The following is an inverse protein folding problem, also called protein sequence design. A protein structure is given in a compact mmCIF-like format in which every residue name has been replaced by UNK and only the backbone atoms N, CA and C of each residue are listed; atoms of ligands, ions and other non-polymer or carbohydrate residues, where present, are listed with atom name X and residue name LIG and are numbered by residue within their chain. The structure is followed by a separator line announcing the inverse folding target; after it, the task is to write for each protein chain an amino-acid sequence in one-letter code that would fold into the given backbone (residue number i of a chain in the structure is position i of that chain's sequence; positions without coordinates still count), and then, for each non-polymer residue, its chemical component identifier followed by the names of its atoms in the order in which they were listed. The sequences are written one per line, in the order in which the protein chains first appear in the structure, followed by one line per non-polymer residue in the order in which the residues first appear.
data_IF_496252050922
#
_entry.id   IF_496252050922
#
_cell.length_a   1.000
_cell.length_b   1.000
_cell.length_c   1.000
_cell.angle_alpha   90.00
_cell.angle_beta   90.00
_cell.angle_gamma   90.00
#
_symmetry.space_group_name_H-M   'P 1'
#
loop_
_entity.id
_entity.type
_entity.pdbx_description
1 polymer ?
#
# COMPACT_ATOMS: atom_id res chain seq x y z
N UNK A 1 2.81 -13.03 0.08
CA UNK A 1 4.09 -12.12 1.08
C UNK A 1 2.97 -13.24 2.26
N UNK A 2 1.70 -13.12 2.91
CA UNK A 2 1.33 -13.25 3.75
C UNK A 2 1.77 -14.78 4.13
N UNK A 3 1.67 -15.83 3.52
CA UNK A 3 2.21 -17.35 3.47
C UNK A 3 3.52 -17.77 3.84
N UNK A 4 4.44 -16.46 3.92
CA UNK A 4 5.42 -16.46 5.09
C UNK A 4 5.32 -15.99 6.49
N UNK A 5 4.17 -15.59 6.57
CA UNK A 5 3.77 -15.16 8.31
C UNK A 5 3.75 -16.31 9.05
N UNK A 6 3.89 -16.56 10.43
CA UNK A 6 3.26 -17.81 10.69
C UNK A 6 1.48 -18.09 10.67
N UNK A 7 0.91 -19.20 10.61
CA UNK A 7 0.46 -19.94 10.87
C UNK A 7 -1.21 -18.71 11.08
N UNK A 8 -0.89 -18.46 12.52
CA UNK A 8 -1.72 -17.42 13.28
C UNK A 8 -2.26 -16.44 13.13
N UNK A 9 -1.01 -15.50 12.03
CA UNK A 9 -1.18 -14.15 12.11
C UNK A 9 -2.11 -13.69 10.39
N UNK A 10 -1.86 -15.41 9.84
CA UNK A 10 -2.22 -15.15 8.03
C UNK A 10 -3.99 -15.04 8.29
N UNK A 11 -4.79 -15.30 9.07
CA UNK A 11 -6.39 -14.82 8.73
C UNK A 11 -6.42 -13.44 8.76
N UNK A 12 -5.53 -12.89 9.91
CA UNK A 12 -5.71 -11.35 10.29
C UNK A 12 -5.33 -10.18 9.06
N UNK A 13 -4.02 -10.96 8.57
CA UNK A 13 -3.21 -10.47 7.18
C UNK A 13 -4.08 -10.49 5.99
N UNK A 14 -4.91 -11.44 5.69
CA UNK A 14 -5.47 -12.14 4.86
C UNK A 14 -7.12 -10.91 4.77
N UNK A 15 -7.65 -10.03 6.15
CA UNK A 15 -8.51 -9.56 6.57
C UNK A 15 -8.32 -7.98 6.09
N UNK A 16 -6.62 -7.62 6.55
CA UNK A 16 -6.22 -6.22 6.26
C UNK A 16 -6.41 -6.27 4.77
N UNK A 17 -5.97 -6.86 4.40
CA UNK A 17 -5.46 -7.52 2.60
C UNK A 17 -6.61 -7.38 1.80
N UNK A 18 -7.67 -7.98 2.41
CA UNK A 18 -9.26 -8.18 2.04
C UNK A 18 -10.03 -6.34 2.02
N UNK A 19 -9.54 -5.72 3.33
CA UNK A 19 -9.88 -4.38 3.31
C UNK A 19 -9.78 -3.37 2.41
N UNK A 20 -8.14 -3.93 2.37
CA UNK A 20 -7.37 -2.61 1.30
C UNK A 20 -8.22 -2.98 -0.13
N UNK A 21 -8.10 -4.12 -0.59
CA UNK A 21 -8.59 -4.93 -1.71
C UNK A 21 -9.84 -3.41 -2.02
N UNK A 22 -11.13 -3.89 -1.16
CA UNK A 22 -11.92 -3.80 -1.06
C UNK A 22 -12.05 -1.57 -1.25
N UNK A 23 -11.70 -1.42 -0.12
CA UNK A 23 -11.76 0.12 -0.30
C UNK A 23 -10.99 0.85 -1.84
N UNK A 24 -9.52 -0.32 -2.17
CA UNK A 24 -9.25 0.25 -3.76
C UNK A 24 -9.80 0.29 -4.61
N UNK A 25 -10.85 -0.88 -4.54
CA UNK A 25 -11.73 -1.11 -5.83
C UNK A 25 -12.92 0.21 -5.82
N UNK A 26 -12.94 0.83 -4.92
CA UNK A 26 -14.48 1.64 -5.01
C UNK A 26 -14.60 1.98 -6.06
N UNK A 27 -13.56 2.96 -6.21
CA UNK A 27 -13.60 3.90 -7.90
C UNK A 27 -14.27 2.83 -9.13
N UNK A 28 -13.59 1.26 -9.48
CA UNK A 28 -13.84 0.88 -9.94
C UNK A 28 -15.11 0.26 -10.50
N UNK A 29 -15.66 0.65 -9.10
CA UNK A 29 -17.17 -0.74 -9.07
C UNK A 29 -18.00 0.87 -9.10
N UNK A 30 -17.84 2.10 -8.61
CA UNK A 30 -18.78 2.85 -8.50
C UNK A 30 -19.39 3.69 -9.96
N UNK A 31 -20.32 3.81 -10.59
CA UNK A 31 -20.57 4.28 -12.02
C UNK A 31 -20.71 6.05 -11.74
N UNK A 32 -20.01 6.97 -10.70
CA UNK A 32 -20.57 8.22 -10.30
C UNK A 32 -19.19 8.25 -9.37
N UNK A 33 -18.61 9.43 -9.11
CA UNK A 33 -17.64 9.75 -7.90
C UNK A 33 -18.38 9.76 -7.10
N UNK A 34 -20.14 9.91 -6.57
CA UNK A 34 -21.04 10.72 -5.72
C UNK A 34 -21.14 8.79 -5.15
N UNK A 35 -21.32 7.75 -5.40
CA UNK A 35 -21.52 6.97 -5.29
C UNK A 35 -20.33 5.50 -4.64
N UNK A 36 -19.08 6.32 -4.98
CA UNK A 36 -18.47 6.17 -4.31
C UNK A 36 -17.63 6.77 -3.38
N UNK A 37 -17.91 7.94 -2.94
CA UNK A 37 -18.08 8.75 -1.67
C UNK A 37 -19.28 8.02 -0.68
N UNK A 38 -20.04 7.67 -1.16
CA UNK A 38 -21.05 7.05 -0.30
C UNK A 38 -20.97 5.46 0.32
N UNK A 39 -19.82 5.06 -0.55
CA UNK A 39 -19.57 3.49 0.23
C UNK A 39 -18.24 4.06 0.52
N UNK A 40 -17.32 4.91 0.55
CA UNK A 40 -16.62 5.20 1.36
C UNK A 40 -17.05 5.89 3.22
N UNK A 41 -17.33 6.67 2.79
CA UNK A 41 -18.48 6.74 4.32
C UNK A 41 -18.57 5.71 5.03
N UNK A 42 -19.82 4.81 3.89
CA UNK A 42 -20.01 3.40 4.74
C UNK A 42 -19.07 2.76 5.25
N UNK A 43 -18.15 2.79 4.85
CA UNK A 43 -16.44 2.05 5.19
C UNK A 43 -16.33 2.99 7.00
N UNK A 44 -16.14 4.56 6.78
CA UNK A 44 -15.61 4.98 7.92
C UNK A 44 -17.03 4.73 8.71
N UNK A 45 -18.21 4.62 8.87
CA UNK A 45 -19.38 4.39 9.90
C UNK A 45 -18.55 3.15 10.42
N UNK A 46 -18.36 1.70 9.23
CA UNK A 46 -17.91 0.73 9.73
C UNK A 46 -17.16 0.49 10.84
N UNK A 47 -15.91 1.33 10.39
CA UNK A 47 -14.73 0.88 10.93
C UNK A 47 -15.50 1.82 12.73
N UNK A 48 -16.32 2.99 12.82
CA UNK A 48 -16.51 3.31 14.04
C UNK A 48 -16.92 2.79 14.70
N UNK A 49 -17.76 1.47 13.68
CA UNK A 49 -18.72 0.24 14.48
C UNK A 49 -17.79 -0.45 14.92
N UNK A 50 -16.74 -1.01 14.26
CA UNK A 50 -16.05 -1.98 14.60
C UNK A 50 -14.96 -1.77 16.28
N UNK A 51 -15.02 -0.55 16.26
CA UNK A 51 -13.81 0.05 17.00
C UNK A 51 -14.73 0.64 18.56
N UNK A 52 -16.80 0.59 18.06
CA UNK A 52 -17.19 0.68 19.65
C UNK A 52 -18.14 -0.55 19.81
N UNK A 53 -17.12 -1.83 19.43
CA UNK A 53 -17.71 -2.84 19.84
C UNK A 53 -18.57 -3.80 18.95
N UNK A 54 -19.26 -3.10 18.09
CA UNK A 54 -20.00 -3.81 16.68
C UNK A 54 -20.09 -4.75 16.08
N UNK A 55 -20.99 -5.49 15.45
CA UNK A 55 -20.29 -6.97 14.59
C UNK A 55 -20.95 -5.80 12.97
N UNK A 56 -20.08 -6.02 12.05
CA UNK A 56 -20.57 -5.44 11.01
C UNK A 56 -21.35 -6.48 10.18
N UNK A 57 -22.35 -6.41 9.18
CA UNK A 57 -22.96 -7.17 8.63
C UNK A 57 -22.08 -7.04 7.06
N UNK A 58 -21.00 -7.11 6.90
CA UNK A 58 -19.87 -7.04 5.61
C UNK A 58 -18.59 -8.37 6.13
N UNK A 59 -18.51 -9.39 5.44
CA UNK A 59 -17.72 -10.80 5.48
C UNK A 59 -16.42 -10.11 5.91
N UNK A 60 -15.97 -9.14 4.86
CA UNK A 60 -14.44 -8.24 4.71
C UNK A 60 -14.23 -7.67 6.45
N UNK A 61 -15.48 -6.77 6.72
CA UNK A 61 -15.76 -6.51 7.75
C UNK A 61 -15.46 -7.18 9.27
N UNK A 62 -16.37 -8.14 9.44
CA UNK A 62 -16.00 -9.16 10.36
C UNK A 62 -14.71 -9.62 10.42
N UNK A 63 -14.17 -10.05 9.22
CA UNK A 63 -13.23 -10.59 9.64
C UNK A 63 -11.87 -9.34 10.20
N UNK A 64 -11.88 -8.31 9.64
CA UNK A 64 -11.53 -7.11 10.19
C UNK A 64 -11.19 -6.70 11.60
N UNK A 65 -12.46 -7.31 12.22
CA UNK A 65 -12.44 -6.91 13.81
C UNK A 65 -11.51 -7.77 14.67
N UNK A 66 -11.44 -9.14 13.75
CA UNK A 66 -10.33 -9.95 14.74
C UNK A 66 -8.90 -8.97 14.19
N UNK A 67 -8.55 -8.96 12.95
CA UNK A 67 -7.23 -7.96 12.74
C UNK A 67 -7.10 -6.86 13.69
N UNK A 68 -7.89 -6.13 13.73
CA UNK A 68 -7.86 -4.97 14.77
C UNK A 68 -7.37 -4.95 16.36
N UNK A 69 -8.10 -6.39 16.56
CA UNK A 69 -8.04 -6.86 18.12
C UNK A 69 -6.86 -7.58 17.77
N UNK A 70 -6.16 -8.32 17.12
CA UNK A 70 -4.65 -8.86 17.42
C UNK A 70 -3.32 -8.03 16.80
N UNK A 71 -3.65 -7.06 16.86
CA UNK A 71 -2.35 -6.06 15.48
C UNK A 71 -2.54 -4.62 16.73
N UNK A 72 -4.04 -4.39 17.64
CA UNK A 72 -4.32 -3.06 18.44
C UNK A 72 -3.68 -2.16 17.08
N UNK A 73 -4.85 -2.15 16.00
CA UNK A 73 -4.48 -1.07 15.04
C UNK A 73 -4.94 -0.21 15.22
N UNK A 74 -4.26 1.24 14.90
CA UNK A 74 -5.28 2.55 15.28
C UNK A 74 -6.12 2.94 14.26
N UNK A 75 -7.68 3.08 15.07
CA UNK A 75 -8.55 3.82 14.40
C UNK A 75 -8.36 4.25 12.55
N UNK A 76 -7.62 5.88 13.54
CA UNK A 76 -7.49 6.49 12.74
C UNK A 76 -6.17 6.23 11.05
N UNK A 77 -5.60 5.36 11.48
CA UNK A 77 -4.63 4.41 10.51
C UNK A 77 -5.66 3.84 9.15
N UNK A 78 -6.93 2.74 9.72
CA UNK A 78 -7.70 2.72 9.11
C UNK A 78 -8.67 3.43 8.57
N UNK A 79 -9.17 4.55 8.98
CA UNK A 79 -9.45 5.56 8.49
C UNK A 79 -9.05 6.46 7.66
N UNK A 80 -7.84 6.95 7.80
CA UNK A 80 -7.15 7.67 7.02
C UNK A 80 -6.69 6.95 5.45
N UNK A 81 -6.98 5.78 5.69
CA UNK A 81 -6.27 4.59 4.03
C UNK A 81 -7.94 5.06 3.40
N UNK A 82 -8.78 4.54 4.11
CA UNK A 82 -10.14 5.14 3.52
C UNK A 82 -9.94 6.56 2.59
N UNK A 83 -9.96 7.36 3.31
CA UNK A 83 -9.79 8.98 3.22
C UNK A 83 -9.13 9.24 2.31
N UNK A 84 -7.82 8.58 2.26
CA UNK A 84 -7.19 8.91 1.18
C UNK A 84 -7.01 8.33 -0.11
N UNK A 85 -7.91 7.42 -0.26
CA UNK A 85 -8.76 6.86 -1.50
C UNK A 85 -9.64 7.89 -2.10
N UNK A 86 -10.03 8.89 -1.60
CA UNK A 86 -11.03 9.88 -1.93
C UNK A 86 -10.22 10.62 -3.33
N UNK A 87 -9.16 10.62 -3.37
CA UNK A 87 -8.48 10.52 -4.64
C UNK A 87 -8.88 9.99 -5.85
N UNK A 88 -8.49 8.61 -5.57
CA UNK A 88 -8.65 8.00 -6.29
C UNK A 88 -10.39 7.54 -7.16
N UNK A 89 -11.05 8.01 -6.38
CA UNK A 89 -12.78 8.87 -6.68
C UNK A 89 -13.07 9.70 -8.05
N UNK A 90 -12.00 10.63 -7.95
CA UNK A 90 -11.92 11.63 -8.79
C UNK A 90 -10.49 11.45 -9.54
N UNK A 91 -10.71 11.81 -11.17
CA UNK A 91 -10.01 12.32 -12.26
C UNK A 91 -8.81 13.33 -11.69
N UNK A 92 -8.74 14.24 -10.80
CA UNK A 92 -7.84 15.39 -10.68
C UNK A 92 -6.40 14.89 -10.71
N UNK A 93 -5.63 15.46 -11.17
CA UNK A 93 -4.45 15.25 -11.51
C UNK A 93 -3.29 15.78 -10.27
N UNK A 94 -2.25 14.45 -9.73
CA UNK A 94 -1.67 14.69 -8.48
C UNK A 94 -0.98 16.32 -8.61
N UNK A 95 -1.35 17.11 -7.17
CA UNK A 95 -0.74 19.11 -7.51
C UNK A 95 0.86 18.61 -7.66
N UNK A 96 1.54 17.50 -6.18
CA UNK A 96 2.63 17.87 -6.53
C UNK A 96 3.50 16.16 -5.71
N UNK A 97 4.72 16.50 -5.89
CA UNK A 97 5.78 15.02 -5.20
C UNK A 97 5.43 14.83 -3.78
N UNK A 98 4.89 15.66 -3.23
CA UNK A 98 4.99 15.86 -1.46
C UNK A 98 2.92 15.77 -1.53
N UNK A 99 2.31 15.10 -2.23
CA UNK A 99 0.83 15.34 -2.07
C UNK A 99 0.95 13.64 -2.38
N UNK A 100 1.71 13.47 -3.93
CA UNK A 100 1.83 12.01 -3.98
C UNK A 100 2.62 11.31 -2.48
N UNK A 101 3.39 11.79 -2.01
CA UNK A 101 4.10 10.82 -0.97
C UNK A 101 3.35 10.57 0.02
N UNK A 102 2.10 11.94 0.28
CA UNK A 102 1.16 12.05 1.53
C UNK A 102 0.10 10.90 1.16
N UNK A 103 -0.48 10.76 -0.11
CA UNK A 103 -1.15 9.53 -0.56
C UNK A 103 -0.77 8.33 -0.74
N UNK A 104 0.91 8.31 -1.04
CA UNK A 104 1.64 6.38 -0.59
C UNK A 104 1.48 6.22 0.77
N UNK A 105 2.11 7.67 1.57
CA UNK A 105 1.74 7.18 2.95
C UNK A 105 0.77 6.94 3.76
N UNK A 106 -0.29 6.98 3.52
CA UNK A 106 -1.54 7.05 4.02
C UNK A 106 -1.96 5.16 3.90
N UNK A 107 -1.89 5.33 1.94
CA UNK A 107 -2.15 4.01 1.29
C UNK A 107 -1.13 2.95 1.73
N UNK A 108 -0.27 3.01 1.27
CA UNK A 108 0.91 1.76 1.16
C UNK A 108 1.78 1.46 2.26
N UNK A 109 2.01 2.73 2.67
CA UNK A 109 3.14 2.67 3.92
C UNK A 109 2.18 2.35 5.59
N UNK A 110 1.14 2.86 5.21
CA UNK A 110 0.33 2.76 6.78
C UNK A 110 -0.03 0.88 6.51
N UNK A 111 -0.54 0.62 5.16
CA UNK A 111 -0.72 -1.32 5.25
C UNK A 111 0.51 -1.70 5.44
N UNK A 112 1.93 -1.51 5.14
CA UNK A 112 2.71 -2.59 5.53
C UNK A 112 2.79 -1.97 7.51
N UNK A 113 2.66 -0.91 8.15
CA UNK A 113 2.68 -0.61 8.72
C UNK A 113 1.95 -1.23 10.28
N UNK A 114 0.62 -1.70 9.53
CA UNK A 114 -0.55 -2.17 10.12
C UNK A 114 -0.42 -3.74 10.01
N UNK A 115 0.22 -4.34 8.89
CA UNK A 115 0.56 -5.44 8.68
C UNK A 115 1.81 -5.58 9.76
N UNK A 116 2.93 -4.67 9.94
CA UNK A 116 3.63 -5.29 11.17
C UNK A 116 3.09 -4.83 12.44
N UNK A 117 2.26 -4.57 12.82
CA UNK A 117 1.55 -4.65 14.24
C UNK A 117 0.52 -5.94 14.63
N UNK A 118 0.35 -6.43 13.32
CA UNK A 118 -0.44 -7.68 13.27
C UNK A 118 0.69 -8.78 13.88
N UNK A 119 1.42 -8.84 13.06
CA UNK A 119 3.06 -9.83 13.68
C UNK A 119 4.10 -9.45 14.30
N UNK A 120 3.16 -8.59 15.47
CA UNK A 120 3.73 -8.19 16.65
C UNK A 120 3.84 -7.21 17.03
N UNK A 121 4.97 -6.42 16.01
CA UNK A 121 5.69 -5.11 16.53
C UNK A 121 6.05 -4.20 15.27
N UNK A 122 5.38 -3.10 15.16
CA UNK A 122 6.03 -1.96 14.69
C UNK A 122 7.11 -1.31 13.81
N UNK A 123 7.35 -1.15 12.44
CA UNK A 123 8.56 -0.34 11.86
C UNK A 123 7.94 0.69 11.48
N UNK A 124 7.66 1.81 12.25
CA UNK A 124 7.05 3.03 10.91
C UNK A 124 7.77 3.69 10.48
N UNK A 125 9.27 4.10 10.82
CA UNK A 125 10.08 4.98 9.54
C UNK A 125 10.43 3.96 8.67
N UNK A 126 10.71 2.84 8.82
CA UNK A 126 10.75 1.67 7.65
C UNK A 126 10.06 1.41 6.86
N UNK A 127 8.06 1.27 7.93
CA UNK A 127 6.99 1.15 6.59
C UNK A 127 6.85 2.25 5.88
N UNK A 128 7.64 3.57 6.38
CA UNK A 128 7.24 5.00 5.83
C UNK A 128 8.11 4.60 4.49
N UNK A 129 9.20 4.83 4.54
CA UNK A 129 10.29 4.57 3.11
C UNK A 129 9.84 3.70 2.04
N UNK A 130 9.51 2.51 2.97
CA UNK A 130 9.27 1.31 1.96
C UNK A 130 8.16 1.16 1.21
N UNK A 131 6.85 1.83 1.86
CA UNK A 131 5.45 2.01 1.50
C UNK A 131 5.76 3.00 0.46
N UNK A 132 6.28 4.45 0.73
CA UNK A 132 6.49 4.59 -0.77
C UNK A 132 6.97 4.49 -1.63
N UNK A 133 8.70 3.77 -1.56
CA UNK A 133 9.03 3.15 -2.73
C UNK A 133 8.11 1.71 -3.02
N UNK A 134 7.64 1.70 -2.59
CA UNK A 134 6.60 0.18 -2.98
C UNK A 134 5.17 0.73 -3.88
N UNK A 135 4.77 2.00 -3.46
CA UNK A 135 3.54 2.13 -3.68
C UNK A 135 3.69 3.52 -5.22
N UNK A 136 4.57 4.34 -5.07
CA UNK A 136 5.76 4.44 -6.54
C UNK A 136 5.39 3.50 -7.07
N UNK A 137 6.20 2.49 -7.41
CA UNK A 137 6.35 1.58 -8.34
C UNK A 137 4.78 0.65 -8.79
N UNK A 138 3.90 0.89 -7.09
CA UNK A 138 2.56 0.41 -8.15
C UNK A 138 1.59 1.36 -8.87
N UNK A 139 1.37 2.95 -8.37
CA UNK A 139 1.18 4.02 -9.15
C UNK A 139 1.56 3.67 -10.07
N UNK A 140 2.67 3.81 -10.52
CA UNK A 140 3.58 4.26 -12.31
C UNK A 140 3.48 3.18 -13.04
N UNK A 141 2.87 1.40 -12.94
CA UNK A 141 2.58 0.56 -13.34
C UNK A 141 1.13 0.44 -14.06
N UNK A 142 0.03 1.53 -13.18
CA UNK A 142 -0.94 1.57 -13.61
C UNK A 142 -1.18 2.15 -14.92
N UNK A 143 0.13 3.12 -15.21
CA UNK A 143 -0.17 3.57 -16.41
C UNK A 143 -1.20 5.06 -16.50
N UNK A 144 -1.48 5.99 -15.45
CA UNK A 144 -2.81 6.84 -15.15
C UNK A 144 -2.15 7.89 -15.04
N UNK A 145 -1.95 8.80 -15.91
CA UNK A 145 -1.50 10.27 -15.95
C UNK A 145 -1.88 10.70 -14.29
N UNK A 146 -3.16 10.74 -14.02
CA UNK A 146 -3.68 11.51 -12.46
C UNK A 146 -2.23 11.44 -11.63
N UNK A 147 -1.76 10.56 -11.64
CA UNK A 147 -0.98 9.82 -10.21
C UNK A 147 0.88 10.72 -10.37
N UNK A 148 0.71 11.35 -11.72
CA UNK A 148 2.28 12.26 -11.73
C UNK A 148 1.55 13.31 -11.20
N UNK A 149 2.68 14.26 -10.44
CA UNK A 149 2.87 15.46 -10.15
C UNK A 149 2.66 16.23 -11.30
N UNK A 150 1.78 17.37 -11.02
CA UNK A 150 1.21 18.10 -12.11
C UNK A 150 2.81 19.10 -12.48
N UNK A 151 3.33 19.51 -11.05
CA UNK A 151 4.16 20.44 -11.31
C UNK A 151 5.05 20.16 -11.96
N UNK A 152 5.70 18.85 -11.69
CA UNK A 152 6.78 18.00 -12.56
C UNK A 152 6.54 17.70 -13.59
N UNK A 153 5.18 17.34 -14.48
CA UNK A 153 5.04 17.54 -15.37
C UNK A 153 4.91 18.68 -16.48
N UNK A 154 4.53 19.32 -15.67
CA UNK A 154 4.85 20.88 -16.37
C UNK A 154 5.82 21.31 -16.88
N UNK A 155 6.86 21.00 -15.39
CA UNK A 155 8.28 21.43 -16.05
C UNK A 155 9.36 20.79 -16.98
N UNK A 156 8.85 18.99 -16.75
CA UNK A 156 10.10 18.48 -17.20
C UNK A 156 9.08 17.37 -18.17
N UNK A 157 7.89 17.75 -18.41
CA UNK A 157 7.22 16.29 -19.32
C UNK A 157 7.18 14.93 -18.40
N UNK A 158 6.09 14.22 -19.04
CA UNK A 158 5.70 13.00 -18.46
C UNK A 158 6.78 12.13 -18.72
N UNK A 159 7.18 11.99 -19.81
CA UNK A 159 8.73 10.96 -19.27
C UNK A 159 9.71 10.98 -18.77
N UNK A 160 10.22 12.40 -18.36
CA UNK A 160 11.45 12.62 -17.36
C UNK A 160 10.73 12.47 -15.84
N UNK A 161 9.41 13.05 -15.95
CA UNK A 161 8.52 12.94 -14.30
C UNK A 161 8.88 11.69 -14.15
N UNK A 162 8.66 10.53 -15.19
CA UNK A 162 8.21 9.49 -15.03
C UNK A 162 9.82 8.69 -14.26
N UNK A 163 10.89 9.25 -15.40
CA UNK A 163 12.13 8.89 -14.83
C UNK A 163 12.59 9.53 -13.44
N UNK A 164 12.26 10.88 -12.83
CA UNK A 164 12.80 10.77 -11.75
C UNK A 164 11.50 10.28 -10.69
N UNK A 165 10.57 9.74 -11.08
CA UNK A 165 10.02 9.16 -9.82
C UNK A 165 10.60 7.92 -9.41
N UNK A 166 11.02 7.37 -10.75
CA UNK A 166 11.29 5.93 -10.42
C UNK A 166 12.83 5.98 -9.51
N UNK A 167 13.99 6.90 -9.61
CA UNK A 167 14.74 7.58 -9.10
C UNK A 167 14.47 7.58 -7.55
N UNK A 168 13.29 8.44 -7.03
CA UNK A 168 12.96 8.69 -5.75
C UNK A 168 12.41 7.21 -5.80
N UNK A 169 11.89 6.38 -5.81
CA UNK A 169 11.59 5.39 -5.41
C UNK A 169 12.85 4.34 -5.18
N UNK A 170 13.93 4.51 -6.02
CA UNK A 170 14.67 3.97 -5.39
C UNK A 170 15.65 4.21 -4.26
N UNK A 171 15.67 5.59 -3.90
CA UNK A 171 16.11 6.31 -2.77
C UNK A 171 15.19 6.27 -1.77
N UNK A 172 14.47 6.02 -2.05
CA UNK A 172 13.47 5.88 -0.52
C UNK A 172 13.61 4.25 -0.27
N UNK A 173 13.77 3.46 -1.20
CA UNK A 173 14.35 1.81 -1.02
C UNK A 173 15.26 1.69 -0.51
N UNK A 174 16.05 2.53 -0.98
CA UNK A 174 17.85 2.21 -0.24
C UNK A 174 17.60 2.86 1.39
N UNK A 175 16.86 3.71 1.77
CA UNK A 175 16.61 4.50 2.88
C UNK A 175 16.19 3.51 3.58
N UNK A 176 15.06 3.11 3.38
CA UNK A 176 14.43 2.07 3.41
C UNK A 176 15.27 0.87 4.19
N UNK A 177 16.15 0.28 3.18
CA UNK A 177 16.97 -0.82 3.54
C UNK A 177 18.19 -0.27 4.42
N UNK A 178 18.31 0.55 4.64
CA UNK A 178 19.47 1.11 5.67
C UNK A 178 18.81 0.89 7.08
N UNK A 179 17.38 0.84 6.87
CA UNK A 179 16.66 0.56 8.28
C UNK A 179 16.30 -0.97 8.72
N UNK A 180 16.57 -1.54 7.66
CA UNK A 180 16.16 -3.30 7.78
C UNK A 180 17.11 -3.67 9.33
N UNK A 181 17.44 -3.17 9.47
CA UNK A 181 18.01 -3.80 11.57
C UNK A 181 17.45 -3.46 12.40
N UNK A 182 16.04 -2.24 12.19
CA UNK A 182 15.72 -1.92 13.44
C UNK A 182 13.98 -2.64 12.81
N UNK A 183 14.14 -3.45 11.83
CA UNK A 183 12.85 -4.16 11.74
C UNK A 183 12.84 -5.40 12.49
N UNK A 184 12.01 -5.78 13.02
CA UNK A 184 11.71 -6.71 13.98
C UNK A 184 11.41 -8.14 13.13
N UNK A 185 12.21 -9.56 13.35
CA UNK A 185 12.53 -10.08 12.21
C UNK A 185 11.04 -10.81 12.36
N UNK A 186 10.06 -11.14 12.95
CA UNK A 186 8.33 -11.12 12.99
C UNK A 186 8.07 -10.39 12.20
N UNK A 187 8.06 -8.97 12.27
CA UNK A 187 7.53 -8.09 10.93
C UNK A 187 7.53 -8.54 9.53
N UNK A 188 8.85 -8.86 9.08
CA UNK A 188 9.36 -9.09 8.15
C UNK A 188 8.50 -9.51 6.93
N UNK A 189 7.46 -10.53 7.41
CA UNK A 189 6.81 -10.84 6.17
C UNK A 189 5.61 -9.46 5.71
N UNK A 190 5.86 -8.04 6.75
CA UNK A 190 5.10 -7.30 5.68
C UNK A 190 5.67 -5.97 4.91
N UNK A 191 6.75 -6.45 5.12
CA UNK A 191 8.25 -5.70 4.15
C UNK A 191 8.08 -6.54 2.59
N UNK A 192 8.26 -8.15 2.35
CA UNK A 192 8.38 -9.03 1.24
C UNK A 192 7.67 -8.22 -0.18
N UNK A 193 6.36 -7.44 -0.33
CA UNK A 193 6.16 -7.18 -1.28
C UNK A 193 6.71 -5.74 -1.63
N UNK A 194 7.61 -5.03 -1.05
CA UNK A 194 8.76 -4.33 -1.44
C UNK A 194 9.60 -4.80 -2.14
N UNK A 195 10.24 -6.06 -1.89
CA UNK A 195 11.05 -6.40 -3.12
C UNK A 195 10.85 -6.43 -4.58
N UNK A 196 9.37 -6.80 -4.50
CA UNK A 196 8.84 -6.57 -6.30
C UNK A 196 9.12 -5.22 -6.66
N UNK A 197 9.79 -4.07 -6.16
CA UNK A 197 10.01 -2.79 -6.69
C UNK A 197 11.12 -2.87 -7.75
N UNK A 198 11.70 -3.44 -7.27
CA UNK A 198 13.09 -3.63 -7.79
C UNK A 198 13.12 -4.48 -9.11
N UNK A 199 12.01 -5.29 -9.70
CA UNK A 199 11.33 -5.99 -10.39
C UNK A 199 10.65 -4.76 -11.52
N UNK A 200 9.78 -3.77 -10.73
CA UNK A 200 9.08 -3.22 -11.56
C UNK A 200 9.50 -2.08 -12.07
N UNK A 201 10.61 -0.91 -10.95
CA UNK A 201 11.37 0.21 -11.76
C UNK A 201 12.01 0.13 -13.16
N UNK A 202 12.73 -0.71 -13.66
CA UNK A 202 13.46 -1.20 -14.56
C UNK A 202 12.81 -1.70 -16.08
N UNK A 203 11.35 -1.56 -15.73
CA UNK A 203 9.90 -1.96 -16.59
C UNK A 203 9.59 -0.58 -16.98
N UNK A 204 9.61 0.04 -16.17
CA UNK A 204 8.82 1.44 -16.18
C UNK A 204 9.87 2.05 -17.01
N UNK A 205 10.50 2.50 -16.36
CA UNK A 205 11.66 3.00 -16.82
C UNK A 205 11.97 2.59 -18.76
N UNK A 206 12.13 1.63 -19.22
CA UNK A 206 12.33 1.04 -20.05
C UNK A 206 11.00 1.25 -21.59
N UNK A 207 9.76 1.27 -21.26
CA UNK A 207 8.99 1.69 -21.34
C UNK A 207 8.08 0.73 -22.09
N UNK A 208 8.79 -0.96 -21.57
CA UNK A 208 8.54 -2.09 -22.37
C UNK A 208 7.24 -2.63 -21.13
N UNK A 209 6.67 -4.30 -21.30
CA UNK A 209 5.62 -4.76 -21.05
C UNK A 209 5.95 -4.96 -19.43
N UNK A 210 4.83 -4.39 -18.81
CA UNK A 210 4.68 -4.12 -16.91
C UNK A 210 4.51 -5.18 -16.30
N UNK A 211 4.49 -6.16 -17.46
CA UNK A 211 3.95 -7.62 -16.72
C UNK A 211 4.82 -8.16 -16.18
N UNK A 212 5.13 -8.80 -15.39
CA UNK A 212 5.75 -9.56 -14.63
C UNK A 212 4.90 -11.33 -14.04
N UNK A 213 5.62 -11.91 -15.27
CA UNK A 213 4.98 -13.29 -14.54
C UNK A 213 4.76 -13.55 -13.06
N UNK A 214 3.78 -14.62 -12.67
CA UNK A 214 3.85 -14.41 -11.12
C UNK A 214 4.87 -15.75 -10.81
N UNK A 215 4.96 -16.68 -11.78
CA UNK A 215 6.24 -17.47 -11.30
C UNK A 215 7.67 -16.33 -10.80
N UNK A 216 7.91 -15.66 -11.24
CA UNK A 216 8.87 -14.53 -11.24
C UNK A 216 8.51 -13.73 -9.68
N UNK A 217 7.57 -13.21 -9.99
CA UNK A 217 6.90 -12.85 -8.67
C UNK A 217 7.38 -13.83 -7.28
N UNK A 218 6.41 -14.90 -7.57
CA UNK A 218 6.86 -16.01 -6.63
C UNK A 218 8.28 -16.28 -6.05
N UNK A 219 9.10 -16.67 -7.31
CA UNK A 219 10.64 -16.49 -6.71
C UNK A 219 11.13 -15.30 -6.30
N UNK A 220 10.89 -14.13 -6.41
CA UNK A 220 11.27 -13.03 -5.61
C UNK A 220 10.90 -12.57 -4.33
N UNK A 221 9.51 -12.93 -4.15
CA UNK A 221 9.39 -12.84 -2.75
C UNK A 221 9.75 -14.22 -1.82
N UNK A 222 9.68 -15.44 -2.70
CA UNK A 222 10.93 -16.28 -1.67
C UNK A 222 12.01 -16.12 -1.80
N UNK A 223 12.86 -15.50 -2.41
CA UNK A 223 14.10 -15.25 -2.03
C UNK A 223 14.36 -14.24 -1.33
N UNK A 224 13.54 -12.60 -0.92
CA UNK A 224 13.30 -11.99 0.09
C UNK A 224 13.36 -12.91 1.34
N UNK A 225 12.38 -13.53 1.12
CA UNK A 225 11.84 -14.51 2.34
C UNK A 225 13.08 -15.18 3.18
N UNK A 226 13.47 -15.82 2.09
CA UNK A 226 14.77 -16.87 2.83
C UNK A 226 16.08 -15.92 3.16
N UNK A 227 16.24 -15.10 2.78
CA UNK A 227 17.65 -13.80 2.70
C UNK A 227 17.25 -13.10 4.19
N UNK A 228 16.13 -12.29 4.29
CA UNK A 228 15.30 -11.87 5.45
C UNK A 228 15.24 -10.62 5.01
N UNK A 229 15.37 -10.45 3.33
CA UNK A 229 15.63 -9.07 3.38
C UNK A 229 14.53 -8.48 2.05
N UNK A 230 14.31 -7.43 1.68
CA UNK A 230 13.45 -6.59 0.72
C UNK A 230 14.08 -5.50 -0.34
#
# INVERSE_FOLDING_TARGET
ACLFAPAEARPHLFALYAFNVEIARIRETASEPQIGLVRQQWWLDTLDGIYAGRTPDHPVAQALVSAVAKGDLPKHALQNLVIAREFDVYDDPMPSLADLEGYLGETSSSLIQMAALILGKGAPEAAGLAGVAFGLAGVLRLKKSRYLPRDMVQDLGEKQTITQLCAHARKRLEEAQALQGTIPESAMPAFLPVSLTRLYLPRIEGGGTLEVTQFRRQITLWWAARNNRF
#
